data_IF_780289434395
#
_entry.id   IF_780289434395
#
_cell.length_a   1.000
_cell.length_b   1.000
_cell.length_c   1.000
_cell.angle_alpha   90.00
_cell.angle_beta   90.00
_cell.angle_gamma   90.00
#
_symmetry.space_group_name_H-M   'P 1'
#
loop_
_entity.id
_entity.type
_entity.pdbx_description
1 polymer ?
#
# COMPACT_ATOMS: atom_id res chain seq x y z
N UNK A 1 -23.80 21.81 -28.17
CA UNK A 1 -23.47 22.14 -26.50
C UNK A 1 -23.20 23.33 -26.50
N UNK A 2 -23.97 24.54 -25.74
CA UNK A 2 -23.25 25.45 -25.37
C UNK A 2 -22.43 25.63 -24.49
N UNK A 3 -21.16 26.72 -24.58
CA UNK A 3 -20.10 27.09 -23.90
C UNK A 3 -20.37 28.00 -22.82
N UNK A 4 -20.78 27.63 -21.68
CA UNK A 4 -21.31 29.11 -20.64
C UNK A 4 -19.89 29.58 -20.50
N UNK A 5 -19.94 30.54 -21.08
CA UNK A 5 -18.98 31.89 -20.74
C UNK A 5 -19.40 32.24 -19.10
N UNK A 6 -18.24 32.08 -18.72
CA UNK A 6 -18.20 32.55 -17.20
C UNK A 6 -17.10 34.19 -17.25
N UNK A 7 -17.69 35.25 -17.52
CA UNK A 7 -16.75 36.88 -16.84
C UNK A 7 -16.85 36.66 -15.22
N UNK A 8 -15.78 36.33 -14.90
CA UNK A 8 -14.66 37.16 -14.03
C UNK A 8 -13.48 36.76 -13.89
N UNK A 9 -12.57 37.89 -14.25
CA UNK A 9 -11.01 37.47 -14.69
C UNK A 9 -10.60 37.41 -13.42
N UNK A 10 -10.20 36.58 -12.55
CA UNK A 10 -9.32 36.14 -12.02
C UNK A 10 -8.71 35.12 -13.42
N UNK A 11 -6.98 35.94 -13.17
CA UNK A 11 -6.01 35.17 -14.74
C UNK A 11 -6.08 33.96 -14.10
N UNK A 12 -6.32 32.68 -14.28
CA UNK A 12 -6.31 31.29 -13.62
C UNK A 12 -4.76 31.15 -14.21
N UNK A 13 -3.90 31.78 -15.39
CA UNK A 13 -3.01 32.06 -15.42
C UNK A 13 -1.87 32.35 -13.61
N UNK A 14 -2.30 33.71 -13.33
CA UNK A 14 -2.22 33.75 -12.16
C UNK A 14 -2.31 33.05 -10.77
N UNK A 15 -3.25 32.46 -10.92
CA UNK A 15 -3.54 31.59 -9.50
C UNK A 15 -2.57 30.66 -9.75
N UNK A 16 -2.85 29.99 -11.21
CA UNK A 16 -1.62 28.52 -11.41
C UNK A 16 0.07 29.21 -10.76
N UNK A 17 0.47 30.74 -11.16
CA UNK A 17 1.95 30.52 -11.14
C UNK A 17 1.67 31.20 -10.03
N UNK A 18 1.33 31.61 -8.99
CA UNK A 18 1.16 31.64 -7.87
C UNK A 18 1.39 30.71 -6.65
N UNK A 19 0.27 29.87 -7.02
CA UNK A 19 0.66 28.49 -6.50
C UNK A 19 1.84 27.52 -6.67
N UNK A 20 2.65 27.48 -8.22
CA UNK A 20 3.96 26.78 -9.15
C UNK A 20 5.25 27.57 -8.08
N UNK A 21 4.86 28.90 -8.15
CA UNK A 21 6.36 29.71 -7.98
C UNK A 21 6.58 30.53 -6.85
N UNK A 22 5.13 31.29 -6.18
CA UNK A 22 5.32 32.63 -4.97
C UNK A 22 5.06 32.02 -3.70
N UNK A 23 4.08 30.98 -3.61
CA UNK A 23 3.65 29.87 -2.26
C UNK A 23 4.72 29.63 -1.92
N UNK A 24 5.29 29.32 -0.64
CA UNK A 24 5.70 28.58 0.07
C UNK A 24 5.33 27.46 0.10
N UNK A 25 6.85 26.61 0.15
CA UNK A 25 6.41 24.82 0.41
C UNK A 25 5.93 24.29 1.69
N UNK A 26 6.09 25.13 2.63
CA UNK A 26 5.13 24.90 4.07
C UNK A 26 3.86 24.96 4.22
N UNK A 27 3.53 26.22 3.13
CA UNK A 27 1.65 26.35 3.01
C UNK A 27 1.42 25.10 1.58
N UNK A 28 2.22 24.49 0.92
CA UNK A 28 2.10 23.26 0.31
C UNK A 28 1.86 22.57 1.30
N UNK A 29 2.74 22.01 1.95
CA UNK A 29 2.14 21.39 2.66
C UNK A 29 1.19 20.85 3.42
N UNK A 30 0.81 21.99 4.36
CA UNK A 30 -0.41 22.72 4.80
C UNK A 30 -1.49 22.12 4.41
N UNK A 31 -1.48 22.67 2.91
CA UNK A 31 -2.95 22.52 2.39
C UNK A 31 -3.03 21.18 1.82
N UNK A 32 -2.15 20.06 1.02
CA UNK A 32 -1.78 18.59 0.65
C UNK A 32 -2.01 17.81 2.35
N UNK A 33 -1.83 18.20 3.27
CA UNK A 33 -2.01 17.68 4.15
C UNK A 33 -3.67 17.24 5.15
N UNK A 34 -4.59 18.02 3.99
CA UNK A 34 -5.70 17.75 4.33
C UNK A 34 -6.71 16.88 2.77
N UNK A 35 -5.63 16.25 2.13
CA UNK A 35 -5.54 15.50 1.07
C UNK A 35 -6.03 13.74 1.54
N UNK A 36 -6.80 13.39 0.90
CA UNK A 36 -6.21 11.70 1.06
C UNK A 36 -5.76 11.34 0.16
N UNK A 37 -5.06 10.34 0.00
CA UNK A 37 -4.22 9.33 0.01
C UNK A 37 -4.26 9.03 -1.80
N UNK A 38 -5.42 9.14 -2.17
CA UNK A 38 -5.29 9.44 -3.31
C UNK A 38 -5.84 10.32 -4.47
N UNK A 39 -5.59 11.56 -3.72
CA UNK A 39 -5.62 12.84 -4.45
C UNK A 39 -3.97 13.55 -4.21
N UNK A 40 -3.48 12.85 -3.56
CA UNK A 40 -2.22 13.64 -2.98
C UNK A 40 -1.64 12.61 -4.44
N UNK A 41 -1.51 11.24 -4.55
CA UNK A 41 -1.19 10.94 -5.66
C UNK A 41 -1.20 11.22 -7.29
N UNK A 42 -2.12 11.88 -7.48
CA UNK A 42 -2.75 12.58 -8.46
C UNK A 42 -2.27 14.20 -8.12
N UNK A 43 -1.74 14.77 -7.40
CA UNK A 43 -1.31 16.04 -7.15
C UNK A 43 0.36 15.96 -7.73
N UNK A 44 1.04 15.12 -7.39
CA UNK A 44 2.20 14.49 -7.38
C UNK A 44 2.59 14.16 -8.78
N UNK A 45 1.54 14.03 -9.65
CA UNK A 45 1.82 13.98 -11.27
C UNK A 45 1.10 15.50 -11.84
N UNK A 46 1.14 16.23 -11.23
CA UNK A 46 1.13 17.40 -11.97
C UNK A 46 2.20 18.39 -12.75
N UNK A 47 3.33 18.66 -11.31
CA UNK A 47 4.25 19.30 -11.79
C UNK A 47 5.57 18.45 -10.90
N UNK A 48 7.19 18.95 -11.51
CA UNK A 48 7.87 18.57 -10.58
C UNK A 48 8.44 19.01 -9.23
N UNK A 49 7.95 19.75 -8.48
CA UNK A 49 7.44 20.69 -7.49
C UNK A 49 6.37 19.67 -6.50
N UNK A 50 5.45 19.79 -6.85
CA UNK A 50 4.06 19.29 -6.53
C UNK A 50 4.39 17.49 -6.20
N UNK A 51 5.43 16.72 -7.02
CA UNK A 51 5.82 15.61 -6.83
C UNK A 51 6.56 15.72 -5.88
N UNK A 52 7.82 15.96 -5.19
CA UNK A 52 8.32 16.67 -4.07
C UNK A 52 7.83 16.60 -3.20
N UNK A 53 7.06 17.66 -3.21
CA UNK A 53 6.37 17.87 -1.88
C UNK A 53 5.26 16.52 -1.44
N UNK A 54 4.45 16.05 -2.51
CA UNK A 54 3.45 15.66 -2.29
C UNK A 54 4.05 13.98 -1.81
N UNK A 55 5.27 13.67 -2.24
CA UNK A 55 6.17 12.54 -1.55
C UNK A 55 6.92 12.97 -0.08
N UNK A 56 6.81 14.09 0.50
CA UNK A 56 6.86 14.26 1.36
C UNK A 56 7.40 13.07 3.02
N UNK A 57 8.17 12.74 3.29
CA UNK A 57 8.04 11.51 4.58
C UNK A 57 6.89 12.16 5.37
N UNK A 58 7.37 13.81 6.45
CA UNK A 58 6.33 13.93 7.15
C UNK A 58 5.28 13.81 6.86
N UNK A 59 4.71 14.22 6.14
CA UNK A 59 3.02 14.60 5.37
C UNK A 59 2.53 13.17 5.12
N UNK A 60 3.14 11.97 4.47
CA UNK A 60 2.88 10.77 4.88
C UNK A 60 2.63 9.71 5.91
N UNK A 61 3.95 10.24 6.89
CA UNK A 61 3.59 9.50 8.41
C UNK A 61 2.59 10.11 8.70
N UNK A 62 1.77 11.17 8.76
CA UNK A 62 0.54 12.20 9.33
C UNK A 62 -0.15 11.28 8.83
N UNK A 63 -0.45 10.95 7.28
CA UNK A 63 -1.15 10.69 6.93
C UNK A 63 -1.74 9.12 7.14
N UNK A 64 -0.60 7.96 7.46
CA UNK A 64 -0.51 7.02 7.82
C UNK A 64 -0.82 6.48 9.44
N UNK A 65 -0.58 7.64 10.15
CA UNK A 65 -0.92 7.69 11.94
C UNK A 65 -2.25 7.66 11.46
N UNK A 66 -3.02 8.91 10.56
CA UNK A 66 -4.61 8.64 10.34
C UNK A 66 -5.38 7.90 10.33
N UNK A 67 -5.02 6.99 9.47
CA UNK A 67 -5.40 5.97 8.95
C UNK A 67 -5.41 4.61 9.55
N UNK A 68 -4.17 4.18 10.47
CA UNK A 68 -3.67 2.91 10.81
C UNK A 68 -3.68 3.34 12.37
N UNK A 69 -3.23 4.15 12.50
CA UNK A 69 -3.01 4.50 13.91
C UNK A 69 -1.70 3.54 14.67
N UNK A 70 -0.72 3.64 13.65
CA UNK A 70 0.21 3.16 14.24
C UNK A 70 1.33 4.08 14.36
N UNK A 71 2.43 3.98 14.99
CA UNK A 71 3.36 5.34 15.78
C UNK A 71 4.86 4.94 14.76
N UNK A 72 4.67 3.49 13.92
CA UNK A 72 5.90 2.76 13.01
C UNK A 72 5.23 2.25 12.34
N UNK A 73 6.02 2.33 10.58
CA UNK A 73 5.40 1.85 9.69
C UNK A 73 5.64 0.42 9.72
N UNK A 74 4.83 -0.27 9.24
CA UNK A 74 4.43 -1.96 9.03
C UNK A 74 4.34 -2.36 7.52
N UNK A 75 5.65 -3.40 7.95
CA UNK A 75 6.15 -3.49 6.37
C UNK A 75 5.71 -5.05 6.09
N UNK A 76 5.59 -5.52 4.73
CA UNK A 76 5.22 -7.08 4.07
C UNK A 76 6.50 -7.25 3.37
N UNK A 77 7.53 -7.89 3.98
CA UNK A 77 8.61 -8.34 3.91
C UNK A 77 8.49 -9.66 2.87
N UNK A 78 8.04 -10.01 3.03
CA UNK A 78 7.34 -11.49 2.09
C UNK A 78 5.87 -12.23 2.32
N UNK A 79 5.17 -12.85 1.99
CA UNK A 79 4.09 -13.41 2.11
C UNK A 79 3.36 -13.81 3.74
N UNK A 80 2.81 -13.62 4.16
CA UNK A 80 1.88 -13.84 5.48
C UNK A 80 3.01 -12.83 6.75
N UNK A 81 3.69 -12.56 6.33
CA UNK A 81 5.11 -12.11 7.23
C UNK A 81 4.42 -10.15 7.45
N UNK A 82 4.57 -9.67 8.32
CA UNK A 82 4.18 -8.35 9.21
C UNK A 82 5.35 -7.98 10.05
N UNK A 83 6.12 -6.96 9.76
CA UNK A 83 7.32 -6.27 10.54
C UNK A 83 6.94 -5.42 10.98
N UNK A 84 7.26 -4.28 12.03
CA UNK A 84 7.29 -3.35 12.29
C UNK A 84 8.83 -2.74 11.98
N UNK A 85 9.12 -1.89 11.23
CA UNK A 85 10.53 -1.19 10.88
C UNK A 85 10.38 0.08 10.95
N UNK A 86 11.12 0.61 12.19
CA UNK A 86 11.54 2.04 12.02
C UNK A 86 12.29 2.86 11.00
N UNK A 87 11.70 3.87 11.00
CA UNK A 87 11.62 4.75 9.54
C UNK A 87 13.04 4.97 9.48
N UNK A 88 13.87 5.05 10.04
CA UNK A 88 15.40 4.76 9.86
C UNK A 88 16.58 3.46 9.35
N UNK A 89 15.58 2.69 9.62
CA UNK A 89 16.01 1.60 9.39
C UNK A 89 16.02 1.00 7.72
N UNK A 90 14.39 1.42 7.25
CA UNK A 90 13.92 1.16 5.61
C UNK A 90 14.92 1.75 4.79
N UNK A 91 15.26 1.01 3.91
CA UNK A 91 16.22 1.43 2.66
C UNK A 91 15.12 2.31 1.48
N UNK A 92 13.89 2.69 2.08
CA UNK A 92 12.84 2.76 0.51
C UNK A 92 13.34 4.88 1.17
N UNK A 93 13.02 5.41 -0.15
CA UNK A 93 12.92 6.86 0.09
C UNK A 93 11.53 7.19 0.63
N UNK A 94 10.42 6.74 0.90
CA UNK A 94 9.32 7.08 2.32
C UNK A 94 9.19 5.82 2.51
N UNK A 95 9.48 5.61 3.70
CA UNK A 95 9.18 4.27 4.37
C UNK A 95 7.74 4.09 5.22
N UNK A 96 6.91 5.30 5.08
CA UNK A 96 5.90 5.40 4.79
C UNK A 96 4.75 5.10 4.23
N UNK A 97 4.82 6.05 3.21
CA UNK A 97 4.37 5.55 1.80
C UNK A 97 4.26 4.41 1.09
N UNK A 98 5.51 3.64 1.44
CA UNK A 98 5.61 2.12 1.48
C UNK A 98 4.63 1.53 2.36
N UNK A 99 4.38 1.46 3.07
CA UNK A 99 3.79 0.58 4.44
C UNK A 99 2.36 0.95 3.82
N UNK A 100 2.16 2.23 3.26
CA UNK A 100 0.81 2.59 3.10
C UNK A 100 0.55 1.89 1.90
N UNK A 101 0.91 1.85 1.18
CA UNK A 101 0.96 0.96 0.44
C UNK A 101 0.32 -0.49 0.06
N UNK A 102 1.37 -1.20 0.81
CA UNK A 102 1.26 -2.65 0.74
C UNK A 102 0.40 -2.84 1.58
N UNK A 103 -0.31 -2.27 2.79
CA UNK A 103 -1.30 -2.08 3.29
C UNK A 103 -2.66 -1.47 2.98
N UNK A 104 -2.94 -0.58 1.96
CA UNK A 104 -3.81 -0.04 0.97
C UNK A 104 -5.04 -1.07 0.49
N UNK A 105 -4.52 -2.24 0.02
CA UNK A 105 -5.45 -3.25 -0.61
C UNK A 105 -5.06 -4.49 0.36
N UNK A 106 -4.87 -4.03 1.66
CA UNK A 106 -4.96 -5.47 2.66
C UNK A 106 -6.58 -5.09 3.40
N UNK A 107 -6.97 -6.43 4.15
CA UNK A 107 -8.02 -6.51 5.11
C UNK A 107 -7.87 -5.98 5.99
N UNK A 108 -8.36 -5.31 6.78
CA UNK A 108 -8.27 -4.23 8.23
C UNK A 108 -9.60 -5.22 8.96
N UNK A 109 -9.09 -5.34 10.33
CA UNK A 109 -9.89 -6.40 10.99
C UNK A 109 -9.83 -5.52 12.27
N UNK A 110 -10.87 -4.56 12.89
CA UNK A 110 -10.50 -3.53 13.78
C UNK A 110 -12.29 -3.57 14.37
N UNK A 111 -12.01 -4.52 15.21
CA UNK A 111 -13.40 -4.17 16.21
C UNK A 111 -13.46 -3.04 16.51
N UNK A 112 -15.13 -2.68 16.61
CA UNK A 112 -15.34 -0.90 16.72
C UNK A 112 -14.88 -0.10 16.17
N UNK A 113 -14.07 -0.52 15.47
CA UNK A 113 -13.87 0.96 14.49
C UNK A 113 -14.53 1.40 13.19
N UNK A 114 -14.56 2.86 12.94
CA UNK A 114 -15.91 4.09 12.45
C UNK A 114 -14.72 3.99 11.36
N UNK A 115 -14.93 3.85 10.01
CA UNK A 115 -14.23 4.55 9.17
C UNK A 115 -14.70 5.92 8.79
N UNK A 116 -13.80 6.65 8.34
CA UNK A 116 -14.14 8.14 7.74
C UNK A 116 -15.28 7.90 6.54
N UNK A 117 -16.38 8.41 6.15
CA UNK A 117 -16.83 8.51 5.01
C UNK A 117 -16.05 8.22 3.63
N UNK A 118 -14.79 8.89 3.83
CA UNK A 118 -13.89 9.15 2.26
C UNK A 118 -13.43 8.10 2.46
N UNK A 119 -12.75 7.43 3.25
CA UNK A 119 -12.02 6.22 3.37
C UNK A 119 -12.08 5.17 2.36
N UNK A 120 -11.38 5.10 1.41
CA UNK A 120 -11.46 3.74 0.47
C UNK A 120 -11.15 1.88 1.05
N UNK A 121 -10.45 2.38 2.48
CA UNK A 121 -9.75 1.41 2.73
C UNK A 121 -10.97 0.55 3.81
N UNK A 122 -11.19 -0.79 3.36
CA UNK A 122 -12.53 -1.61 4.17
C UNK A 122 -11.87 -1.75 5.44
N UNK A 123 -12.68 -1.08 6.68
CA UNK A 123 -12.20 -1.76 7.75
C UNK A 123 -13.88 -2.56 8.14
N UNK A 124 -12.58 -3.94 8.41
CA UNK A 124 -14.52 -5.37 9.42
C UNK A 124 -13.89 -5.07 10.85
N UNK A 125 -15.26 -4.99 11.32
CA UNK A 125 -15.36 -5.64 13.06
C UNK A 125 -14.90 -7.09 13.30
N UNK A 126 -15.24 -7.53 12.32
CA UNK A 126 -14.56 -9.19 12.76
C UNK A 126 -13.89 -9.83 11.79
N UNK A 127 -13.59 -10.94 11.71
CA UNK A 127 -12.47 -11.82 11.35
C UNK A 127 -13.53 -12.53 10.49
N UNK A 128 -14.94 -12.95 10.49
CA UNK A 128 -15.58 -13.35 9.82
C UNK A 128 -15.72 -12.54 8.72
N UNK A 129 -16.59 -11.51 9.03
CA UNK A 129 -17.69 -10.48 7.76
C UNK A 129 -16.17 -10.37 7.12
N UNK A 130 -14.74 -10.13 7.20
CA UNK A 130 -13.78 -10.26 6.27
C UNK A 130 -13.75 -11.48 5.77
N UNK A 131 -13.47 -12.64 6.14
CA UNK A 131 -13.42 -13.74 5.58
C UNK A 131 -14.37 -13.87 4.14
N UNK A 132 -15.74 -13.80 4.83
CA UNK A 132 -17.21 -13.54 3.76
C UNK A 132 -17.35 -12.98 2.48
N UNK A 133 -16.61 -11.67 2.71
CA UNK A 133 -15.84 -10.73 1.63
C UNK A 133 -15.05 -10.68 0.64
N UNK A 134 -13.76 -11.69 1.25
CA UNK A 134 -13.30 -12.15 0.38
C UNK A 134 -13.20 -13.33 -1.08
N UNK A 135 -14.29 -14.05 -0.16
CA UNK A 135 -14.75 -15.46 -0.89
C UNK A 135 -15.54 -14.65 -2.01
N UNK A 136 -16.49 -13.93 -1.34
CA UNK A 136 -17.74 -13.34 -2.48
C UNK A 136 -16.82 -12.54 -3.32
N UNK A 137 -15.47 -12.23 -3.14
CA UNK A 137 -15.02 -11.04 -4.44
C UNK A 137 -14.24 -12.32 -4.80
N UNK A 138 -13.43 -13.26 -4.66
CA UNK A 138 -12.54 -14.62 -5.22
C UNK A 138 -13.77 -15.21 -5.87
N UNK A 139 -14.88 -15.77 -5.50
CA UNK A 139 -15.99 -16.52 -6.48
C UNK A 139 -16.19 -16.42 -7.74
N UNK A 140 -15.53 -15.06 -8.42
CA UNK A 140 -15.64 -14.58 -9.59
C UNK A 140 -14.18 -15.31 -10.81
N UNK A 141 -13.12 -15.82 -10.54
CA UNK A 141 -12.48 -16.30 -11.65
C UNK A 141 -11.28 -17.46 -10.72
N UNK A 142 -11.61 -18.15 -10.75
CA UNK A 142 -10.63 -19.59 -10.51
C UNK A 142 -10.89 -21.08 -11.40
N UNK A 143 -10.49 -20.76 -12.66
CA UNK A 143 -10.05 -21.91 -13.57
C UNK A 143 -8.96 -22.82 -12.73
N UNK A 144 -8.95 -23.67 -12.03
CA UNK A 144 -7.63 -24.06 -11.28
C UNK A 144 -7.27 -25.09 -12.07
N UNK A 145 -5.59 -24.88 -12.28
CA UNK A 145 -4.57 -25.14 -12.31
C UNK A 145 -4.21 -26.24 -11.14
N UNK A 146 -4.93 -27.21 -10.91
CA UNK A 146 -4.30 -28.56 -9.98
C UNK A 146 -3.33 -29.35 -10.43
N UNK A 147 -1.83 -29.10 -9.93
CA UNK A 147 -0.84 -29.61 -9.84
C UNK A 147 -0.95 -31.05 -9.30
N UNK A 148 -1.07 -31.74 -9.15
CA UNK A 148 -1.01 -33.41 -8.66
C UNK A 148 0.37 -33.49 -8.90
N UNK A 149 0.62 -33.81 -7.66
CA UNK A 149 1.85 -34.37 -7.43
C UNK A 149 1.81 -35.75 -6.39
N UNK A 150 2.84 -36.55 -7.50
CA UNK A 150 2.43 -37.78 -7.04
C UNK A 150 3.78 -38.24 -6.70
N UNK A 151 3.78 -38.56 -5.74
CA UNK A 151 5.44 -39.12 -4.83
C UNK A 151 5.26 -40.66 -4.78
N UNK A 152 6.15 -41.22 -4.96
CA UNK A 152 6.34 -42.39 -4.99
C UNK A 152 7.83 -43.09 -4.67
N UNK A 153 8.04 -43.01 -3.18
CA UNK A 153 9.09 -43.60 -2.81
C UNK A 153 9.23 -44.89 -2.73
N UNK A 154 10.52 -45.08 -3.27
CA UNK A 154 10.73 -46.77 -2.29
C UNK A 154 12.19 -46.73 -2.18
N UNK A 155 12.49 -46.81 -0.19
CA UNK A 155 13.45 -47.22 -0.37
C UNK A 155 13.94 -48.89 -0.36
N UNK A 156 15.05 -48.90 -0.30
CA UNK A 156 16.01 -49.93 -0.02
C UNK A 156 17.34 -49.94 1.10
N UNK A 157 17.93 -50.43 1.69
CA UNK A 157 18.48 -50.28 2.83
C UNK A 157 20.09 -51.59 2.43
N UNK A 158 21.20 -50.30 2.80
CA UNK A 158 22.26 -50.69 3.23
C UNK A 158 22.83 -52.31 3.57
N UNK A 159 24.18 -52.16 3.03
CA UNK A 159 25.14 -52.68 4.21
C UNK A 159 26.21 -53.99 3.27
N UNK A 160 27.43 -53.43 3.53
CA UNK A 160 28.92 -54.14 3.53
C UNK A 160 28.90 -55.63 3.53
N UNK A 161 29.91 -56.38 2.96
CA UNK A 161 31.11 -56.86 3.52
C UNK A 161 31.75 -57.05 2.10
N UNK A 162 33.19 -57.46 3.05
CA UNK A 162 34.57 -57.65 2.16
C UNK A 162 35.22 -59.42 1.60
N UNK A 163 35.96 -59.16 0.99
CA UNK A 163 37.01 -60.02 0.73
C UNK A 163 36.92 -61.68 0.26
N UNK A 164 38.19 -61.98 -0.27
CA UNK A 164 39.26 -63.45 -0.76
C UNK A 164 38.27 -63.73 -1.72
N UNK A 165 38.77 -64.33 -2.83
CA UNK A 165 39.76 -65.37 -3.26
C UNK A 165 39.28 -66.46 -4.07
N UNK A 166 40.46 -66.77 -4.79
CA UNK A 166 40.60 -68.13 -5.97
C UNK A 166 40.02 -68.27 -7.24
N UNK A 167 40.55 -68.70 -7.83
CA UNK A 167 41.42 -69.61 -8.63
C UNK A 167 42.22 -69.57 -10.45
#
# INVERSE_FOLDING_TARGET
RPRTSLSQGVDVCNVSQYLQYELPDEVLLCILSHLTERDLCRVAQVCKRFNTIANDTELWKSLYQSVFEYDTPLLHPAPCQFEFVAADECDADNPWKESFRQLYYGIHVRPNFRPKKDSRIKHFNTIRASLEYVEERGGGGGSGSGVASSASGSGSSSASTASSGAA
#
